data_IF_583604184366
#
_entry.id   IF_583604184366
#
_cell.length_a   1.000
_cell.length_b   1.000
_cell.length_c   1.000
_cell.angle_alpha   90.00
_cell.angle_beta   90.00
_cell.angle_gamma   90.00
#
_symmetry.space_group_name_H-M   'P 1'
#
loop_
_entity.id
_entity.type
_entity.pdbx_description
1 polymer ?
#
# COMPACT_ATOMS: atom_id res chain seq x y z
N UNK A 1 -19.52 -17.53 14.86
CA UNK A 1 -19.26 -15.56 15.01
C UNK A 1 -18.07 -14.82 15.17
N UNK A 2 -18.26 -15.21 16.94
CA UNK A 2 -16.99 -14.69 18.19
C UNK A 2 -15.67 -14.86 17.50
N UNK A 3 -15.48 -15.93 16.80
CA UNK A 3 -13.99 -16.50 16.10
C UNK A 3 -13.97 -15.23 15.18
N UNK A 4 -14.57 -15.33 13.92
CA UNK A 4 -14.26 -14.39 12.47
C UNK A 4 -14.40 -12.34 13.30
N UNK A 5 -15.61 -12.63 14.41
CA UNK A 5 -15.13 -10.83 14.42
C UNK A 5 -13.54 -10.92 15.28
N UNK A 6 -13.16 -11.86 15.92
CA UNK A 6 -11.76 -11.70 16.40
C UNK A 6 -11.08 -11.79 15.10
N UNK A 7 -11.04 -12.17 14.49
CA UNK A 7 -10.21 -12.45 12.97
C UNK A 7 -9.93 -10.58 12.23
N UNK A 8 -11.34 -10.65 12.26
CA UNK A 8 -11.53 -9.27 11.70
C UNK A 8 -10.31 -7.93 12.70
N UNK A 9 -10.55 -8.00 14.00
CA UNK A 9 -10.00 -7.06 14.68
C UNK A 9 -8.51 -7.38 14.69
N UNK A 10 -7.85 -8.52 14.55
CA UNK A 10 -6.53 -8.94 14.41
C UNK A 10 -5.91 -8.14 13.38
N UNK A 11 -6.68 -8.99 11.92
CA UNK A 11 -6.21 -7.87 11.00
C UNK A 11 -6.14 -6.66 10.77
N UNK A 12 -6.71 -6.06 10.96
CA UNK A 12 -7.54 -4.71 11.69
C UNK A 12 -6.38 -3.86 12.13
N UNK A 13 -5.49 -4.51 13.62
CA UNK A 13 -4.63 -4.22 14.53
C UNK A 13 -3.71 -4.24 13.16
N UNK A 14 -3.49 -5.54 12.64
CA UNK A 14 -1.77 -5.56 12.06
C UNK A 14 -2.25 -4.30 11.00
N UNK A 15 -3.26 -3.74 10.24
CA UNK A 15 -3.51 -2.82 9.16
C UNK A 15 -3.02 -1.84 9.74
N UNK A 16 -3.43 -1.09 11.10
CA UNK A 16 -2.86 -0.47 11.58
C UNK A 16 -1.95 0.00 12.39
N UNK A 17 -1.06 -0.81 12.60
CA UNK A 17 0.40 -1.39 12.73
C UNK A 17 1.00 -0.76 11.28
N UNK A 18 0.78 -1.60 10.51
CA UNK A 18 1.52 -1.73 8.83
C UNK A 18 1.80 0.22 8.79
N UNK A 19 0.47 0.81 9.34
CA UNK A 19 0.36 2.24 8.77
C UNK A 19 0.68 2.90 9.73
N UNK A 20 0.90 3.15 11.20
CA UNK A 20 1.91 3.77 11.87
C UNK A 20 3.09 3.68 11.97
N UNK A 21 3.74 2.61 11.14
CA UNK A 21 5.56 2.08 10.77
C UNK A 21 5.64 2.95 9.54
N UNK A 22 4.89 2.99 8.96
CA UNK A 22 4.67 3.66 6.94
C UNK A 22 4.85 5.06 7.82
N UNK A 23 4.11 5.31 8.19
CA UNK A 23 3.86 7.08 8.96
C UNK A 23 4.88 7.43 9.41
N UNK A 24 5.50 6.75 9.94
CA UNK A 24 6.48 7.67 10.84
C UNK A 24 8.05 7.21 10.04
N UNK A 25 8.33 6.16 9.30
CA UNK A 25 9.54 5.82 8.18
C UNK A 25 8.94 5.00 7.24
N UNK A 26 8.50 6.19 6.02
CA UNK A 26 8.23 5.52 4.66
C UNK A 26 9.11 5.10 3.94
N UNK A 27 9.01 3.43 3.59
CA UNK A 27 9.53 2.80 2.90
C UNK A 27 9.17 2.00 1.74
N UNK A 28 9.29 1.35 0.64
CA UNK A 28 9.11 0.42 0.01
C UNK A 28 8.56 -0.29 0.68
N UNK A 29 9.08 -1.32 1.91
CA UNK A 29 9.31 -2.38 2.72
C UNK A 29 7.86 -1.87 3.95
N UNK A 30 8.01 -0.83 4.28
CA UNK A 30 6.62 -0.31 4.98
C UNK A 30 5.60 -0.41 4.49
N UNK A 31 5.10 0.48 2.63
CA UNK A 31 4.46 0.78 2.02
C UNK A 31 3.94 -1.04 1.64
N UNK A 32 4.79 -1.71 1.26
CA UNK A 32 4.26 -3.66 1.27
C UNK A 32 3.24 -4.26 2.63
N UNK A 33 4.36 -3.71 3.68
CA UNK A 33 3.10 -4.54 4.84
C UNK A 33 1.62 -3.54 4.83
N UNK A 34 1.99 -2.35 4.20
CA UNK A 34 0.46 -1.49 4.75
C UNK A 34 -0.68 -2.23 3.59
N UNK A 35 0.33 -2.71 2.43
CA UNK A 35 -0.96 -3.11 0.94
C UNK A 35 -1.37 -4.50 1.26
N UNK A 36 -0.18 -5.66 2.10
CA UNK A 36 -0.22 -6.88 2.20
C UNK A 36 -1.61 -6.77 3.37
N UNK A 37 -1.45 -6.28 4.32
CA UNK A 37 -2.43 -5.94 5.81
C UNK A 37 -3.87 -5.96 5.42
N UNK A 38 -3.68 -4.81 4.26
CA UNK A 38 -4.94 -4.09 3.70
C UNK A 38 -5.65 -5.08 2.89
N UNK A 39 -4.73 -5.97 1.89
CA UNK A 39 -5.10 -7.00 0.81
C UNK A 39 -6.13 -7.98 1.78
N UNK A 40 -5.28 -8.64 2.61
CA UNK A 40 -5.98 -9.38 4.01
C UNK A 40 -7.36 -9.50 4.29
N UNK A 41 -7.25 -7.95 4.87
CA UNK A 41 -8.30 -7.98 5.69
C UNK A 41 -9.88 -7.37 4.64
N UNK A 42 -9.36 -7.01 3.64
CA UNK A 42 -10.67 -6.58 2.11
C UNK A 42 -10.77 -7.67 1.85
N UNK A 43 -10.03 -9.26 2.14
CA UNK A 43 -10.20 -10.50 1.28
C UNK A 43 -11.40 -10.79 2.61
N UNK A 44 -10.68 -11.02 3.65
CA UNK A 44 -11.59 -11.41 4.99
C UNK A 44 -13.03 -10.81 5.01
N UNK A 45 -12.55 -9.31 4.84
CA UNK A 45 -14.54 -8.53 4.79
C UNK A 45 -15.02 -8.92 3.78
N UNK A 46 -14.86 -8.89 2.33
CA UNK A 46 -15.45 -9.68 0.93
C UNK A 46 -16.29 -10.38 1.56
N UNK A 47 -15.34 -11.79 2.02
CA UNK A 47 -15.38 -12.94 2.35
C UNK A 47 -16.54 -13.39 3.13
N UNK A 48 -16.34 -12.72 3.89
CA UNK A 48 -17.65 -12.20 5.15
C UNK A 48 -18.44 -11.28 5.40
N UNK A 49 -18.99 -10.83 4.49
CA UNK A 49 -20.13 -9.67 4.09
C UNK A 49 -21.14 -10.13 4.32
N UNK A 50 -21.70 -11.38 4.33
CA UNK A 50 -23.09 -11.95 4.72
C UNK A 50 -23.75 -12.29 5.64
N UNK A 51 -22.65 -12.26 6.34
CA UNK A 51 -21.65 -12.66 7.83
C UNK A 51 -21.73 -11.81 8.62
N UNK A 52 -21.30 -10.76 8.37
CA UNK A 52 -19.95 -9.82 9.37
C UNK A 52 -19.88 -8.63 7.85
N UNK A 53 -21.51 -8.18 8.35
CA UNK A 53 -21.31 -6.49 7.80
C UNK A 53 -20.30 -5.12 8.51
N UNK A 54 -19.49 -4.93 7.84
CA UNK A 54 -18.89 -3.93 8.12
C UNK A 54 -18.26 -2.96 6.86
N UNK A 55 -19.27 -2.25 6.62
CA UNK A 55 -18.93 -1.24 4.88
C UNK A 55 -18.23 -0.06 5.07
N UNK A 56 -18.22 -0.10 6.27
CA UNK A 56 -17.58 1.57 6.64
C UNK A 56 -16.44 1.13 6.79
N UNK A 57 -15.39 -0.26 7.69
CA UNK A 57 -13.91 -0.85 7.37
C UNK A 57 -13.92 -1.15 6.20
N UNK A 58 -14.82 -2.21 5.15
CA UNK A 58 -14.04 -1.94 4.17
C UNK A 58 -14.16 -0.95 3.43
N UNK A 59 -15.05 0.33 3.38
CA UNK A 59 -14.66 1.60 2.44
C UNK A 59 -12.96 1.74 2.73
N UNK A 60 -12.89 2.17 4.24
CA UNK A 60 -11.79 2.43 4.62
C UNK A 60 -10.52 1.75 3.98
N UNK A 61 -10.42 0.87 3.61
CA UNK A 61 -9.61 -0.46 3.26
C UNK A 61 -9.51 0.05 1.90
N UNK A 62 -10.69 -0.03 1.36
CA UNK A 62 -9.96 0.25 -0.69
C UNK A 62 -9.70 1.75 -0.44
N UNK A 63 -9.79 2.49 0.18
CA UNK A 63 -9.14 3.54 0.08
C UNK A 63 -7.77 3.37 0.72
N UNK A 64 -7.32 2.95 1.55
CA UNK A 64 -5.88 2.20 1.48
C UNK A 64 -5.38 1.75 0.82
N UNK A 65 -5.77 1.17 -0.29
CA UNK A 65 -5.04 0.43 -1.59
C UNK A 65 -5.05 1.23 -2.53
N UNK A 66 -6.21 2.48 -2.95
CA UNK A 66 -6.01 3.65 -3.52
C UNK A 66 -5.05 4.39 -3.41
N UNK A 67 -5.05 4.50 -2.29
CA UNK A 67 -3.54 5.90 -1.72
C UNK A 67 -2.44 5.07 -1.76
N UNK A 68 -1.75 3.93 -1.92
CA UNK A 68 -1.01 3.42 -2.02
C UNK A 68 -0.31 2.53 -3.73
N UNK A 69 -1.35 2.79 -4.01
CA UNK A 69 -1.04 1.80 -5.43
C UNK A 69 -0.48 2.68 -6.83
N UNK A 70 0.11 4.12 -7.02
CA UNK A 70 0.67 5.41 -7.45
C UNK A 70 2.36 5.19 -7.15
N UNK A 71 2.00 4.87 -5.44
CA UNK A 71 3.75 4.90 -4.80
C UNK A 71 4.34 3.32 -5.51
N UNK A 72 3.83 2.25 -5.27
CA UNK A 72 3.73 0.93 -5.13
C UNK A 72 3.79 0.63 -7.40
N UNK A 73 2.93 1.54 -8.33
CA UNK A 73 3.27 1.03 -9.51
C UNK A 73 4.79 1.91 -9.53
N UNK A 74 5.01 2.95 -9.15
CA UNK A 74 6.42 4.11 -9.70
C UNK A 74 7.58 3.17 -9.57
N UNK A 75 8.06 2.25 -8.28
CA UNK A 75 8.41 1.34 -7.87
C UNK A 75 8.66 0.42 -8.25
N UNK A 76 7.54 -0.18 -8.93
CA UNK A 76 7.40 -1.38 -9.64
C UNK A 76 8.21 -0.90 -11.65
N UNK A 77 7.64 -0.01 -11.92
CA UNK A 77 8.41 0.39 -13.11
C UNK A 77 9.81 0.79 -13.23
N UNK A 78 10.10 1.34 -12.40
CA UNK A 78 11.35 2.06 -12.17
C UNK A 78 12.11 0.41 -11.64
N UNK A 79 11.90 -0.82 -10.73
CA UNK A 79 12.54 -2.20 -10.56
C UNK A 79 12.59 -2.87 -12.19
N UNK A 80 11.34 -2.57 -13.38
CA UNK A 80 11.26 -3.02 -13.98
C UNK A 80 12.88 -2.85 -15.32
N UNK A 81 12.78 -1.16 -15.14
CA UNK A 81 13.44 -0.24 -16.32
C UNK A 81 14.92 -0.74 -15.70
N UNK A 82 15.45 -0.86 -14.24
CA UNK A 82 16.66 -0.68 -14.12
C UNK A 82 17.25 -2.60 -14.19
N UNK A 83 15.96 -3.61 -14.78
CA UNK A 83 16.04 -4.94 -14.55
C UNK A 83 16.42 -4.86 -16.09
N UNK A 84 15.98 -4.19 -16.88
CA UNK A 84 16.13 -4.67 -18.39
C UNK A 84 16.68 -3.43 -19.36
N UNK A 85 17.21 -2.35 -18.78
CA UNK A 85 18.05 -1.49 -19.19
C UNK A 85 19.04 -2.33 -19.83
N UNK A 86 19.90 -2.25 -21.27
CA UNK A 86 20.93 -3.10 -21.62
C UNK A 86 22.01 -1.93 -21.15
N UNK A 87 23.53 -2.96 -20.96
CA UNK A 87 24.44 -1.41 -20.28
C UNK A 87 24.72 -0.56 -21.61
N UNK A 88 24.80 -0.78 -22.59
CA UNK A 88 25.08 0.09 -23.36
C UNK A 88 23.93 1.35 -23.78
N UNK A 89 22.59 1.45 -23.38
CA UNK A 89 21.30 2.27 -22.91
C UNK A 89 21.53 2.97 -21.85
N UNK A 90 22.20 2.39 -20.90
CA UNK A 90 22.55 3.06 -19.63
C UNK A 90 22.16 4.62 -19.39
N UNK A 91 23.37 5.36 -20.20
CA UNK A 91 23.44 6.33 -20.21
C UNK A 91 21.79 7.35 -20.86
N UNK A 92 21.33 6.80 -21.71
CA UNK A 92 20.59 7.25 -21.79
C UNK A 92 18.99 6.68 -21.19
N UNK A 93 19.55 5.82 -20.44
CA UNK A 93 18.41 5.56 -19.38
C UNK A 93 18.07 6.73 -18.31
N UNK A 94 19.64 6.92 -17.87
CA UNK A 94 19.90 7.54 -16.74
C UNK A 94 18.66 8.91 -16.24
N UNK A 95 18.04 9.70 -17.45
CA UNK A 95 16.92 10.67 -16.82
C UNK A 95 15.93 10.09 -16.72
N UNK A 96 15.60 9.05 -17.18
CA UNK A 96 14.41 8.66 -17.19
C UNK A 96 14.20 7.37 -15.89
N UNK A 97 15.20 7.13 -15.34
CA UNK A 97 15.44 6.58 -14.40
C UNK A 97 15.48 7.25 -13.18
N UNK A 98 16.14 8.43 -13.06
CA UNK A 98 16.08 9.86 -12.12
C UNK A 98 14.54 9.97 -12.22
N UNK A 99 13.65 10.49 -13.09
CA UNK A 99 12.39 10.80 -13.11
C UNK A 99 11.12 10.09 -12.33
N UNK A 100 11.53 8.67 -12.87
CA UNK A 100 10.67 7.76 -11.86
C UNK A 100 11.33 7.62 -10.72
N UNK A 101 12.43 7.79 -10.26
CA UNK A 101 12.90 8.35 -8.77
C UNK A 101 12.05 9.18 -8.18
N UNK A 102 12.06 10.11 -8.52
CA UNK A 102 11.29 11.56 -8.24
C UNK A 102 9.75 11.21 -8.01
N UNK A 103 9.16 10.52 -9.25
CA UNK A 103 8.03 10.26 -8.86
C UNK A 103 7.30 8.96 -8.22
N UNK A 104 8.21 8.22 -7.71
CA UNK A 104 8.61 7.29 -6.52
C UNK A 104 8.02 8.02 -5.01
N UNK A 105 9.33 8.94 -5.22
CA UNK A 105 9.25 9.45 -3.99
C UNK A 105 8.33 10.68 -3.95
N UNK A 106 7.57 11.71 -4.62
CA UNK A 106 6.22 12.25 -4.43
C UNK A 106 5.41 10.95 -4.53
N UNK A 107 5.22 10.44 -4.98
CA UNK A 107 3.73 9.15 -4.49
C UNK A 107 3.56 8.75 -3.33
N UNK A 108 4.97 8.58 -2.86
CA UNK A 108 5.50 8.08 -1.44
C UNK A 108 4.76 9.31 -0.20
N UNK A 109 4.99 10.30 -0.67
CA UNK A 109 4.96 11.60 0.25
C UNK A 109 3.36 11.55 0.56
N UNK A 110 2.34 11.81 -0.86
CA UNK A 110 1.38 11.86 -1.18
C UNK A 110 0.76 10.47 -0.31
N UNK A 111 1.03 9.34 -0.46
CA UNK A 111 0.48 8.03 0.19
C UNK A 111 0.24 8.44 1.66
N UNK A 112 1.54 8.97 2.16
CA UNK A 112 1.82 9.51 3.47
C UNK A 112 0.53 10.05 4.12
N UNK A 113 0.24 11.29 3.27
CA UNK A 113 -0.44 12.28 3.77
C UNK A 113 -2.21 12.05 3.30
N UNK A 114 -2.07 11.11 2.23
CA UNK A 114 -3.33 10.65 2.31
C UNK A 114 -4.16 9.21 3.47
N UNK A 115 -2.82 8.50 3.97
CA UNK A 115 -3.07 7.46 4.54
C UNK A 115 -3.15 8.07 6.09
N UNK A 116 -2.64 9.54 6.54
CA UNK A 116 -2.62 10.00 7.41
C UNK A 116 -4.19 10.32 7.88
N UNK A 117 -4.86 10.41 6.79
CA UNK A 117 -6.28 10.80 7.03
C UNK A 117 -6.90 9.32 6.99
N UNK A 118 -7.08 8.47 6.36
CA UNK A 118 -7.74 7.52 6.77
C UNK A 118 -7.82 7.01 7.99
N UNK A 119 -9.10 6.50 8.83
CA UNK A 119 -10.11 6.22 9.82
C UNK A 119 -10.24 4.34 9.69
N UNK A 120 -9.98 3.45 10.42
CA UNK A 120 -10.57 2.51 10.57
C UNK A 120 -11.37 1.98 11.48
N UNK A 121 -12.16 3.23 12.25
CA UNK A 121 -12.73 3.12 13.45
C UNK A 121 -14.09 2.93 12.61
#
# INVERSE_FOLDING_TARGET
MKWLRKQIKEERRTLVRARRRFLHNPSEESLHHVRTSSRRLRSLLEDSGDIVSEPALLRAVKRTAKSTDPARDAAVIRALLERVVAPAERTHAAELLRDLRLQEELAMRRACKKLARVSYD
#
